data_IF_594453394213
#
_entry.id   IF_594453394213
#
_cell.length_a   1.000
_cell.length_b   1.000
_cell.length_c   1.000
_cell.angle_alpha   90.00
_cell.angle_beta   90.00
_cell.angle_gamma   90.00
#
_symmetry.space_group_name_H-M   'P 1'
#
loop_
_entity.id
_entity.type
_entity.pdbx_description
1 polymer ?
#
# COMPACT_ATOMS: atom_id res chain seq x y z
N UNK A 1 -12.60 -20.66 3.88
CA UNK A 1 -13.38 -21.10 2.29
C UNK A 1 -14.59 -21.84 3.21
N UNK A 2 -15.91 -21.32 2.91
CA UNK A 2 -17.46 -21.68 3.35
C UNK A 2 -17.64 -23.10 1.80
N UNK A 3 -16.69 -23.57 0.80
CA UNK A 3 -16.89 -24.36 0.49
C UNK A 3 -15.83 -25.65 0.22
N UNK A 4 -15.01 -25.56 0.83
CA UNK A 4 -14.23 -26.73 1.17
C UNK A 4 -12.73 -26.77 0.44
N UNK A 5 -12.24 -25.75 -0.08
CA UNK A 5 -11.31 -25.54 -1.13
C UNK A 5 -10.25 -25.41 -0.28
N UNK A 6 -8.79 -25.53 -0.86
CA UNK A 6 -7.56 -24.95 -0.21
C UNK A 6 -7.12 -23.28 -0.65
N UNK A 7 -7.24 -22.43 0.15
CA UNK A 7 -6.76 -21.26 0.52
C UNK A 7 -5.65 -20.84 -1.16
N UNK A 8 -5.46 -20.47 -1.52
CA UNK A 8 -4.21 -19.53 -2.78
C UNK A 8 -3.39 -18.86 -1.92
N UNK A 9 -2.18 -18.96 -1.80
CA UNK A 9 -1.22 -18.25 -1.48
C UNK A 9 -1.55 -16.65 -1.33
N UNK A 10 -2.06 -15.78 -0.04
CA UNK A 10 -2.00 -14.46 0.08
C UNK A 10 -0.88 -14.01 -0.25
N UNK A 11 -0.50 -12.61 -0.81
CA UNK A 11 -0.12 -11.23 -0.67
C UNK A 11 -1.01 -10.16 -0.63
N UNK A 12 -0.01 -8.62 0.04
CA UNK A 12 -0.42 -8.20 0.40
C UNK A 12 0.75 -6.83 0.55
N UNK A 13 -0.18 -5.85 0.21
CA UNK A 13 0.45 -4.50 -0.29
C UNK A 13 -0.05 -3.49 1.07
N UNK A 14 1.00 -2.52 1.45
CA UNK A 14 0.50 -1.42 2.18
C UNK A 14 1.20 0.18 2.02
N UNK A 15 0.84 1.25 1.56
CA UNK A 15 1.34 2.05 0.98
C UNK A 15 0.60 3.21 2.18
N UNK A 16 1.33 3.94 3.10
CA UNK A 16 1.02 5.03 3.77
C UNK A 16 1.16 6.62 3.52
N UNK A 17 0.67 6.87 3.45
CA UNK A 17 0.50 8.86 2.51
C UNK A 17 0.54 9.72 4.31
N UNK A 18 1.40 11.12 3.91
CA UNK A 18 1.81 11.54 5.48
C UNK A 18 1.48 13.13 4.40
N UNK A 19 0.60 13.58 4.75
CA UNK A 19 0.51 15.29 3.97
C UNK A 19 1.62 16.27 5.01
N UNK A 20 2.56 16.70 4.73
CA UNK A 20 3.57 17.46 5.86
C UNK A 20 2.45 18.75 5.94
N UNK A 21 2.62 19.52 5.22
CA UNK A 21 1.68 20.12 4.05
C UNK A 21 0.75 20.39 3.06
N UNK A 22 0.22 21.26 2.46
CA UNK A 22 -1.25 20.59 1.62
C UNK A 22 -0.24 20.24 0.29
N UNK A 23 0.84 20.76 0.29
CA UNK A 23 1.24 20.90 -0.90
C UNK A 23 2.76 19.63 -1.25
N UNK A 24 2.95 19.28 0.00
CA UNK A 24 4.42 18.32 0.47
C UNK A 24 3.56 17.31 0.80
N UNK A 25 3.70 16.23 0.33
CA UNK A 25 3.34 14.77 0.63
C UNK A 25 4.94 13.88 0.47
N UNK A 26 4.91 12.58 1.70
CA UNK A 26 5.68 12.06 1.85
C UNK A 26 5.24 10.32 1.62
N UNK A 27 5.32 9.33 1.49
CA UNK A 27 4.85 8.16 1.95
C UNK A 27 6.07 7.10 2.26
N UNK A 28 5.40 5.87 3.23
CA UNK A 28 5.97 4.93 3.19
C UNK A 28 5.66 4.08 2.26
N UNK A 29 6.08 2.87 1.71
CA UNK A 29 5.32 1.67 1.27
C UNK A 29 6.46 -0.16 0.98
N UNK A 30 5.38 -0.94 1.31
CA UNK A 30 5.95 -2.47 1.09
C UNK A 30 5.03 -2.97 0.36
N UNK A 31 5.51 -4.13 -0.37
CA UNK A 31 4.90 -5.03 -0.53
C UNK A 31 5.05 -7.13 0.13
N UNK A 32 4.19 -7.39 0.73
CA UNK A 32 4.58 -8.46 1.61
C UNK A 32 3.87 -9.80 1.23
N UNK A 33 4.66 -10.97 1.24
CA UNK A 33 4.69 -12.37 0.93
C UNK A 33 4.07 -13.42 2.47
N UNK A 34 3.44 -14.54 2.17
CA UNK A 34 3.75 -15.53 2.85
C UNK A 34 4.68 -16.81 2.65
N UNK A 35 5.78 -16.50 3.76
CA UNK A 35 7.11 -17.01 3.50
C UNK A 35 7.13 -18.62 3.93
N UNK A 36 7.93 -19.51 3.58
CA UNK A 36 7.90 -21.13 3.96
C UNK A 36 8.08 -20.57 5.25
N UNK A 37 8.50 -20.04 6.10
CA UNK A 37 8.28 -20.32 7.93
C UNK A 37 6.89 -19.70 8.23
N UNK A 38 5.92 -20.20 7.43
CA UNK A 38 4.56 -19.51 8.03
C UNK A 38 4.22 -17.89 8.51
N UNK A 39 4.77 -17.12 7.88
CA UNK A 39 5.01 -15.94 8.29
C UNK A 39 4.63 -15.13 7.16
N UNK A 40 4.37 -13.58 7.51
CA UNK A 40 3.93 -12.44 6.48
C UNK A 40 5.80 -11.83 6.32
N UNK A 41 6.12 -11.85 4.95
CA UNK A 41 7.26 -11.51 5.02
C UNK A 41 7.40 -9.97 4.05
N UNK A 42 8.49 -9.66 4.00
CA UNK A 42 8.90 -8.59 2.78
C UNK A 42 9.28 -9.47 1.90
N UNK A 43 8.97 -8.53 0.39
CA UNK A 43 9.30 -8.86 -0.38
C UNK A 43 10.70 -8.72 -0.87
N UNK A 44 11.77 -9.12 -0.79
CA UNK A 44 13.08 -8.74 -1.10
C UNK A 44 13.42 -7.46 -2.32
N UNK A 45 13.57 -6.38 -2.04
CA UNK A 45 13.92 -5.31 -3.38
C UNK A 45 12.53 -3.98 -2.95
N UNK A 46 11.42 -4.87 -2.40
CA UNK A 46 10.16 -3.67 -2.31
C UNK A 46 10.04 -2.85 -1.33
N UNK A 47 9.30 -1.84 -1.49
CA UNK A 47 9.06 -0.93 -0.90
C UNK A 47 10.30 0.21 -0.76
N UNK A 48 10.14 0.95 0.67
CA UNK A 48 10.81 2.35 0.91
C UNK A 48 10.15 3.26 1.10
N UNK A 49 10.42 4.71 1.37
CA UNK A 49 10.20 6.15 2.15
C UNK A 49 10.24 6.89 0.57
N UNK A 50 9.52 7.95 0.50
CA UNK A 50 9.78 9.17 -0.23
C UNK A 50 11.54 9.25 -0.17
N UNK A 51 12.02 9.48 -1.63
CA UNK A 51 13.56 9.50 -1.20
C UNK A 51 13.63 10.98 -0.69
N UNK A 52 14.91 11.50 -0.20
CA UNK A 52 14.90 12.52 0.22
C UNK A 52 15.19 13.53 -1.09
N UNK A 53 15.62 13.47 -2.41
CA UNK A 53 15.39 14.18 -3.68
C UNK A 53 13.97 14.06 -3.96
N UNK A 54 13.07 13.24 -3.45
CA UNK A 54 12.07 12.81 -3.98
C UNK A 54 10.97 13.95 -4.70
N UNK A 55 10.01 13.56 -5.20
CA UNK A 55 8.34 14.61 -5.70
C UNK A 55 7.96 14.59 -5.05
N UNK A 56 7.82 15.48 -3.74
CA UNK A 56 6.98 15.72 -2.68
C UNK A 56 5.73 16.46 -2.90
N UNK A 57 5.52 17.29 -3.78
CA UNK A 57 4.14 18.05 -4.54
C UNK A 57 3.51 16.24 -5.41
N UNK A 58 3.98 15.73 -6.15
CA UNK A 58 3.36 14.46 -6.91
C UNK A 58 2.77 13.85 -5.59
N UNK A 59 3.50 13.18 -4.51
CA UNK A 59 3.13 12.89 -3.71
C UNK A 59 1.51 12.95 -2.74
N UNK A 60 2.04 14.94 -2.86
CA UNK A 60 0.56 15.13 -2.04
C UNK A 60 -0.11 14.81 -3.23
N UNK A 61 -0.68 14.78 -4.17
CA UNK A 61 -1.35 14.82 -5.05
C UNK A 61 -1.85 13.10 -5.45
N UNK A 62 -0.69 12.23 -5.12
CA UNK A 62 -1.05 10.94 -5.08
C UNK A 62 -1.71 10.37 -3.53
N UNK A 63 -1.62 11.04 -2.41
CA UNK A 63 -1.96 10.93 -1.33
C UNK A 63 -3.83 10.95 -1.23
N UNK A 64 -4.06 12.35 -1.97
CA UNK A 64 -5.57 12.44 -1.57
C UNK A 64 -5.94 11.09 -2.86
N UNK A 65 -5.47 11.26 -4.37
CA UNK A 65 -6.29 10.18 -4.72
C UNK A 65 -6.20 8.86 -4.58
N UNK A 66 -4.95 8.60 -3.61
CA UNK A 66 -5.40 7.34 -2.75
C UNK A 66 -6.37 7.09 -1.72
N UNK A 67 -6.75 8.63 -1.20
CA UNK A 67 -7.85 8.29 -0.46
C UNK A 67 -8.91 8.16 -1.11
N UNK A 68 -9.49 8.52 -2.15
CA UNK A 68 -10.60 8.60 -3.14
C UNK A 68 -10.74 7.23 -3.82
N UNK A 69 -9.56 6.36 -4.06
CA UNK A 69 -10.17 5.39 -4.37
C UNK A 69 -10.05 4.49 -3.69
N UNK A 70 -9.28 4.18 -2.31
CA UNK A 70 -9.70 3.25 -1.02
C UNK A 70 -10.61 3.20 -0.53
N UNK A 71 -11.23 4.86 -0.46
CA UNK A 71 -12.86 4.84 0.04
C UNK A 71 -13.90 4.24 -1.06
N UNK A 72 -13.22 4.33 -2.40
CA UNK A 72 -14.06 3.81 -2.85
C UNK A 72 -14.53 2.31 -3.41
N UNK A 73 -13.07 1.84 -3.33
CA UNK A 73 -12.79 0.39 -3.39
C UNK A 73 -13.66 -0.80 -2.16
N UNK A 74 -13.90 0.39 -0.61
CA UNK A 74 -14.39 -0.29 0.33
C UNK A 74 -15.86 0.11 0.48
N UNK A 75 -15.94 0.93 -0.18
CA UNK A 75 -17.31 1.54 0.24
C UNK A 75 -18.70 2.03 -0.74
N UNK A 76 -17.94 2.20 -1.97
CA UNK A 76 -18.98 2.18 -3.49
C UNK A 76 -19.41 0.54 -3.62
N UNK A 77 -20.64 0.71 -3.79
CA UNK A 77 -21.34 -1.16 -4.33
C UNK A 77 -21.36 -0.91 -5.22
N UNK A 78 -21.27 -1.16 -6.22
CA UNK A 78 -21.16 -1.55 -7.78
C UNK A 78 -20.52 -2.87 -7.66
#
# INVERSE_FOLDING_TARGET
LMNGRDVGTPAWVNTCYSLVTPNHGISVAMVYDYTADGKIGKVKGSGGLTPKDGNNQMEAIYAQSWYANIMSDMFSGT
#
